data_IF_327612003957
#
_entry.id   IF_327612003957
#
_cell.length_a   1.000
_cell.length_b   1.000
_cell.length_c   1.000
_cell.angle_alpha   90.00
_cell.angle_beta   90.00
_cell.angle_gamma   90.00
#
_symmetry.space_group_name_H-M   'P 1'
#
loop_
_entity.id
_entity.type
_entity.pdbx_description
1 polymer ?
#
# COMPACT_ATOMS: atom_id res chain seq x y z
N UNK A 1 -3.18 -6.80 17.90
CA UNK A 1 -4.43 -6.44 17.16
C UNK A 1 -3.53 -6.89 15.41
N UNK A 2 -4.13 -6.80 14.00
CA UNK A 2 -3.39 -6.58 13.16
C UNK A 2 -4.73 -5.32 12.17
N UNK A 3 -3.67 -4.50 11.44
CA UNK A 3 -4.43 -3.50 11.04
C UNK A 3 -3.84 -3.40 9.24
N UNK A 4 -4.80 -2.74 8.84
CA UNK A 4 -4.86 -2.94 6.85
C UNK A 4 -4.66 -0.83 6.74
N UNK A 5 -3.45 -0.66 6.82
CA UNK A 5 -3.33 1.16 6.49
C UNK A 5 -3.18 1.45 5.02
N UNK A 6 -4.24 2.13 4.98
CA UNK A 6 -4.56 2.67 3.04
C UNK A 6 -4.05 3.89 3.40
N UNK A 7 -2.99 4.36 2.46
CA UNK A 7 -2.34 5.50 2.24
C UNK A 7 -3.35 6.53 0.83
N UNK A 8 -3.49 7.11 1.73
CA UNK A 8 -4.58 8.00 0.40
C UNK A 8 -4.50 9.76 0.59
N UNK A 9 -3.15 10.39 0.53
CA UNK A 9 -2.22 11.49 0.94
C UNK A 9 -2.03 11.69 -0.81
N UNK A 10 -2.19 10.82 -1.25
CA UNK A 10 -1.34 11.20 -2.70
C UNK A 10 -2.52 12.76 -3.41
N UNK A 11 -2.36 13.64 -4.06
CA UNK A 11 -2.96 14.72 -4.81
C UNK A 11 -3.08 14.39 -6.02
N UNK A 12 -2.04 13.76 -6.60
CA UNK A 12 -2.26 12.83 -8.03
C UNK A 12 -1.88 13.90 -8.78
N UNK A 13 -0.50 14.73 -8.90
CA UNK A 13 -0.22 16.13 -9.80
C UNK A 13 0.03 14.91 -11.18
N UNK A 14 0.32 13.70 -11.55
CA UNK A 14 0.53 13.29 -12.46
C UNK A 14 -0.46 13.44 -13.26
N UNK A 15 -1.82 12.48 -12.52
CA UNK A 15 -3.08 12.33 -13.25
C UNK A 15 -3.56 13.42 -13.85
N UNK A 16 -3.35 14.80 -13.91
CA UNK A 16 -4.09 15.93 -14.02
C UNK A 16 -5.66 16.24 -14.13
N UNK A 17 -6.30 15.80 -12.90
CA UNK A 17 -7.71 15.68 -12.95
C UNK A 17 -8.09 16.55 -11.58
N UNK A 18 -9.14 17.11 -11.75
CA UNK A 18 -9.81 18.20 -10.67
C UNK A 18 -9.51 17.02 -9.25
N UNK A 19 -10.32 15.86 -9.80
CA UNK A 19 -10.41 15.11 -8.20
C UNK A 19 -9.44 14.10 -7.71
N UNK A 20 -8.68 13.89 -6.61
CA UNK A 20 -7.67 13.09 -6.65
C UNK A 20 -7.45 11.23 -6.94
N UNK A 21 -7.11 10.83 -7.64
CA UNK A 21 -7.26 10.05 -8.48
C UNK A 21 -7.55 8.72 -7.83
N UNK A 22 -7.30 8.47 -6.12
CA UNK A 22 -8.11 7.56 -5.62
C UNK A 22 -9.32 7.61 -5.48
N UNK A 23 -9.99 8.94 -5.79
CA UNK A 23 -11.71 9.07 -5.95
C UNK A 23 -11.98 9.21 -7.48
N UNK A 24 -11.28 8.90 -8.41
CA UNK A 24 -11.50 8.50 -9.29
C UNK A 24 -12.33 6.92 -9.56
N UNK A 25 -13.82 6.99 -10.32
CA UNK A 25 -14.47 5.86 -10.67
C UNK A 25 -13.93 4.82 -11.83
N UNK A 26 -13.28 4.04 -11.33
CA UNK A 26 -13.75 2.62 -12.23
C UNK A 26 -14.48 1.69 -12.22
N UNK A 27 -15.29 1.80 -13.33
CA UNK A 27 -17.10 1.13 -13.29
C UNK A 27 -17.85 1.96 -12.48
N UNK A 28 -18.32 1.50 -11.46
CA UNK A 28 -18.86 2.29 -10.59
C UNK A 28 -18.85 2.14 -9.25
N UNK A 29 -17.61 2.53 -9.01
CA UNK A 29 -17.20 2.65 -7.62
C UNK A 29 -15.81 3.31 -7.61
N UNK A 30 -15.23 3.77 -6.55
CA UNK A 30 -13.89 4.56 -6.60
C UNK A 30 -12.85 3.92 -6.46
N UNK A 31 -11.39 3.92 -7.20
CA UNK A 31 -10.61 3.17 -6.88
C UNK A 31 -10.19 2.65 -5.91
N UNK A 32 -10.00 3.60 -4.84
CA UNK A 32 -10.07 3.15 -3.25
C UNK A 32 -11.11 2.40 -2.59
N UNK A 33 -12.14 2.42 -2.90
CA UNK A 33 -13.39 1.33 -2.56
C UNK A 33 -13.12 -0.32 -2.69
N UNK A 34 -12.18 0.03 -3.95
CA UNK A 34 -11.80 -1.40 -4.11
C UNK A 34 -10.91 -2.29 -2.97
N UNK A 35 -9.91 -1.29 -2.64
CA UNK A 35 -8.83 -1.06 -1.45
C UNK A 35 -9.50 -1.54 -0.40
N UNK A 36 -10.61 -0.64 0.46
CA UNK A 36 -11.19 -0.61 1.61
C UNK A 36 -11.89 -2.22 1.66
N UNK A 37 -13.06 -2.26 0.67
CA UNK A 37 -13.81 -3.81 0.27
C UNK A 37 -12.86 -4.82 1.07
N UNK A 38 -11.65 -4.85 0.39
CA UNK A 38 -11.01 -5.81 -0.05
C UNK A 38 -9.88 -6.14 1.54
N UNK A 39 -10.10 -5.02 2.15
CA UNK A 39 -9.39 -4.85 3.63
C UNK A 39 -10.52 -5.32 4.60
N UNK A 40 -11.84 -4.99 4.22
CA UNK A 40 -12.72 -4.78 5.56
C UNK A 40 -13.19 -6.83 4.92
N UNK A 41 -12.75 -7.40 4.15
CA UNK A 41 -12.97 -8.78 4.09
C UNK A 41 -12.16 -9.48 3.98
N UNK A 42 -10.77 -9.56 4.93
CA UNK A 42 -9.90 -9.92 5.27
C UNK A 42 -10.19 -10.37 6.99
N UNK A 43 -9.90 -12.10 6.85
CA UNK A 43 -10.27 -12.90 8.19
C UNK A 43 -9.32 -12.14 9.40
N UNK A 44 -8.12 -11.74 9.24
CA UNK A 44 -7.17 -11.52 10.00
C UNK A 44 -6.83 -10.17 10.34
N UNK A 45 -7.94 -9.03 9.72
CA UNK A 45 -7.86 -7.79 9.53
C UNK A 45 -9.12 -7.20 10.84
N UNK A 46 -8.12 -6.52 12.08
CA UNK A 46 -9.13 -6.14 13.20
C UNK A 46 -9.39 -4.76 12.90
N UNK A 47 -8.73 -4.00 12.28
CA UNK A 47 -8.93 -3.01 12.28
C UNK A 47 -8.40 -1.68 10.73
N UNK A 48 -9.18 -1.70 10.22
CA UNK A 48 -9.10 -0.57 8.40
C UNK A 48 -8.92 0.93 8.76
N UNK A 49 -7.52 1.38 8.81
CA UNK A 49 -7.35 3.08 8.58
C UNK A 49 -7.05 3.19 7.38
N UNK A 50 -7.72 4.43 6.57
CA UNK A 50 -7.49 5.29 5.86
C UNK A 50 -6.27 6.71 6.24
N UNK A 51 -5.07 6.40 5.83
CA UNK A 51 -4.45 7.91 5.89
C UNK A 51 -4.80 8.78 5.13
N UNK A 52 -5.37 10.26 4.82
CA UNK A 52 -5.39 11.22 3.90
C UNK A 52 -5.81 12.50 4.45
N UNK A 53 -6.13 12.98 3.14
CA UNK A 53 -6.74 14.29 3.63
C UNK A 53 -8.18 14.38 4.38
N UNK A 54 -9.00 15.09 4.92
CA UNK A 54 -10.29 15.32 5.11
C UNK A 54 -10.92 15.97 4.12
N UNK A 55 -11.98 15.25 3.04
CA UNK A 55 -12.62 15.48 1.89
C UNK A 55 -14.19 15.42 2.13
N UNK A 56 -14.72 15.65 0.79
CA UNK A 56 -16.34 14.81 1.48
C UNK A 56 -16.02 14.05 0.75
N UNK A 57 -15.22 12.75 -0.32
CA UNK A 57 -15.14 11.83 -0.56
C UNK A 57 -15.15 10.94 0.88
N UNK A 58 -13.55 11.28 1.62
CA UNK A 58 -13.05 10.38 2.43
C UNK A 58 -14.55 10.48 3.70
N UNK A 59 -15.08 11.07 4.00
CA UNK A 59 -16.25 10.68 4.67
C UNK A 59 -17.50 10.46 4.55
N UNK A 60 -17.74 10.73 3.16
CA UNK A 60 -18.60 9.28 2.59
C UNK A 60 -18.38 8.18 2.44
N UNK A 61 -17.01 7.40 2.31
CA UNK A 61 -16.82 6.15 2.69
C UNK A 61 -16.91 5.97 3.91
N UNK A 62 -16.07 6.70 5.08
CA UNK A 62 -16.07 6.27 6.30
C UNK A 62 -17.44 6.51 6.63
N UNK A 63 -18.55 6.90 6.39
CA UNK A 63 -19.65 6.46 6.60
C UNK A 63 -20.27 5.43 6.46
N UNK A 64 -19.70 5.32 4.96
CA UNK A 64 -20.46 3.68 4.32
C UNK A 64 -19.56 2.49 5.15
N UNK A 65 -18.42 2.70 4.94
CA UNK A 65 -17.80 1.59 5.48
C UNK A 65 -17.69 1.59 6.78
N UNK A 66 -17.15 2.37 7.78
CA UNK A 66 -17.19 2.17 8.71
C UNK A 66 -15.76 2.10 9.65
N UNK A 67 -14.84 2.76 8.58
CA UNK A 67 -13.18 2.29 8.72
C UNK A 67 -12.75 3.56 10.05
N UNK A 68 -11.29 3.46 10.39
CA UNK A 68 -10.85 4.36 11.16
C UNK A 68 -10.45 5.43 9.84
N UNK A 69 -9.77 6.84 10.51
CA UNK A 69 -9.30 7.97 9.74
C UNK A 69 -8.18 8.70 10.76
N UNK A 70 -7.00 9.12 9.82
CA UNK A 70 -5.72 9.99 10.66
C UNK A 70 -5.55 10.91 9.35
N UNK A 71 -5.16 11.77 9.78
CA UNK A 71 -4.87 12.72 8.84
C UNK A 71 -3.31 12.28 7.99
N UNK A 72 -3.46 13.03 6.56
CA UNK A 72 -2.23 12.93 5.85
C UNK A 72 -1.05 13.79 6.40
N UNK A 73 0.15 13.66 5.72
CA UNK A 73 1.53 14.42 6.16
C UNK A 73 1.29 15.14 4.70
N UNK A 74 2.67 16.26 4.66
CA UNK A 74 2.69 16.76 3.58
C UNK A 74 3.27 15.89 2.46
N UNK A 75 3.93 14.58 2.82
CA UNK A 75 4.63 13.91 1.98
C UNK A 75 4.19 12.19 2.73
N UNK A 76 4.85 11.25 1.68
CA UNK A 76 3.84 9.54 2.11
C UNK A 76 4.87 9.48 3.37
N UNK A 77 5.82 9.68 3.84
CA UNK A 77 6.73 9.08 4.58
C UNK A 77 5.76 9.59 6.16
N UNK A 78 5.85 10.69 5.97
CA UNK A 78 4.57 11.60 7.01
C UNK A 78 3.14 11.05 7.36
N UNK A 79 3.07 10.65 5.96
CA UNK A 79 1.58 10.19 6.01
C UNK A 79 1.42 8.76 6.59
N UNK A 80 2.37 7.94 6.27
CA UNK A 80 2.70 7.10 7.08
C UNK A 80 2.89 7.14 8.30
N UNK A 81 3.61 7.78 8.52
CA UNK A 81 4.08 7.85 10.37
C UNK A 81 2.76 7.99 10.92
N UNK A 82 2.29 9.21 10.99
CA UNK A 82 0.48 9.39 11.31
C UNK A 82 0.21 8.37 11.23
N UNK A 83 -0.32 7.43 10.63
CA UNK A 83 -0.98 6.19 10.47
C UNK A 83 -0.42 4.72 11.07
N UNK A 84 1.17 5.07 11.54
CA UNK A 84 1.78 3.78 12.08
C UNK A 84 1.57 4.24 13.52
N UNK A 85 1.42 5.95 13.81
CA UNK A 85 1.33 5.97 15.62
C UNK A 85 0.04 5.69 15.46
N UNK A 86 -1.21 6.21 14.98
CA UNK A 86 -2.53 6.04 15.32
C UNK A 86 -2.77 4.44 15.45
N UNK A 87 -2.20 3.56 14.87
CA UNK A 87 -2.35 2.09 14.83
C UNK A 87 -1.84 1.56 16.16
N UNK A 88 -0.71 2.09 16.68
CA UNK A 88 0.32 2.03 17.43
C UNK A 88 -0.40 2.12 19.02
N UNK A 89 -0.48 2.96 19.10
CA UNK A 89 -1.72 4.05 19.87
C UNK A 89 -3.47 3.11 20.21
N UNK A 90 -3.58 2.11 19.17
CA UNK A 90 -4.94 1.31 19.53
C UNK A 90 -4.36 -0.11 19.86
N UNK A 91 -3.15 -0.14 19.92
CA UNK A 91 -2.70 -1.41 20.76
C UNK A 91 -2.53 -2.94 19.18
N UNK A 92 -2.50 -1.70 18.01
CA UNK A 92 -1.86 -2.47 16.81
C UNK A 92 -0.59 -3.50 16.98
N UNK A 93 -0.32 -4.44 16.21
CA UNK A 93 1.12 -5.30 16.63
C UNK A 93 1.56 -5.47 15.04
N UNK A 94 0.70 -5.98 14.08
CA UNK A 94 1.06 -5.89 13.00
C UNK A 94 0.15 -5.01 12.01
N UNK A 95 0.80 -4.87 10.97
CA UNK A 95 0.24 -3.90 10.06
C UNK A 95 0.20 -4.15 8.35
N UNK A 96 -0.68 -3.74 7.52
CA UNK A 96 -0.44 -4.15 6.17
C UNK A 96 -0.35 -2.72 5.55
N UNK A 97 0.65 -2.42 4.97
CA UNK A 97 0.23 -0.97 4.12
C UNK A 97 -0.18 -1.38 2.81
N UNK A 98 -1.26 -0.27 2.34
CA UNK A 98 -1.73 -0.47 1.27
C UNK A 98 -1.81 0.44 0.61
N UNK A 99 -1.11 1.01 -1.07
CA UNK A 99 -1.58 2.17 -1.81
C UNK A 99 -3.31 1.81 -2.39
N UNK A 100 -4.17 3.32 -2.15
CA UNK A 100 -5.27 3.53 -2.42
C UNK A 100 -5.50 3.55 -3.99
N UNK A 101 -4.96 3.02 -4.67
CA UNK A 101 -4.61 3.21 -5.70
C UNK A 101 -3.92 2.01 -6.63
N UNK A 102 -4.24 0.62 -6.15
CA UNK A 102 -3.85 -0.56 -5.98
C UNK A 102 -4.98 -1.53 -6.11
N UNK A 103 -6.00 -1.70 -6.88
CA UNK A 103 -7.39 -1.99 -6.88
C UNK A 103 -7.76 -3.36 -6.80
N UNK A 104 -6.51 -4.02 -7.20
CA UNK A 104 -6.40 -5.58 -7.25
C UNK A 104 -6.40 -6.72 -6.34
N UNK A 105 -5.97 -5.52 -5.03
CA UNK A 105 -5.33 -6.05 -3.63
C UNK A 105 -6.70 -6.98 -3.37
N UNK A 106 -6.63 -8.26 -2.48
CA UNK A 106 -7.38 -8.96 -2.04
C UNK A 106 -7.62 -9.15 0.07
N UNK A 107 -8.67 -9.64 0.27
CA UNK A 107 -8.44 -9.89 1.60
C UNK A 107 -7.45 -11.03 1.88
N UNK A 108 -7.49 -12.00 1.39
CA UNK A 108 -6.81 -13.25 1.61
C UNK A 108 -5.48 -13.01 1.49
N UNK A 109 -5.34 -11.92 0.25
CA UNK A 109 -3.55 -11.31 0.19
C UNK A 109 -3.03 -10.73 1.80
N UNK A 110 -3.91 -10.02 2.35
CA UNK A 110 -3.34 -9.51 3.59
C UNK A 110 -3.31 -10.69 4.76
N UNK A 111 -4.64 -11.36 4.62
CA UNK A 111 -4.34 -12.71 5.59
C UNK A 111 -3.51 -13.13 5.64
N UNK A 112 -2.62 -13.96 4.05
CA UNK A 112 -1.24 -14.47 3.91
C UNK A 112 -0.20 -13.72 4.46
N UNK A 113 0.16 -12.04 4.54
CA UNK A 113 0.54 -11.05 5.10
C UNK A 113 1.13 -11.11 6.07
N UNK A 114 -0.44 -11.31 6.92
CA UNK A 114 -0.41 -11.61 8.25
C UNK A 114 -0.24 -12.90 8.83
N UNK A 115 -0.36 -13.90 8.64
CA UNK A 115 0.43 -15.32 8.67
C UNK A 115 1.93 -15.33 8.74
N UNK A 116 2.49 -14.80 7.58
CA UNK A 116 3.93 -14.56 7.54
C UNK A 116 4.53 -14.02 8.54
N UNK A 117 4.45 -12.62 9.07
CA UNK A 117 4.30 -12.35 9.99
C UNK A 117 4.71 -12.73 11.12
N UNK A 118 3.20 -13.29 11.18
CA UNK A 118 3.01 -14.63 12.51
C UNK A 118 4.20 -15.49 12.84
N UNK A 119 4.89 -16.06 11.56
CA UNK A 119 5.87 -16.92 11.48
C UNK A 119 7.09 -16.20 11.64
N UNK A 120 7.09 -15.10 12.52
CA UNK A 120 8.77 -14.17 12.58
C UNK A 120 9.29 -13.71 11.59
N UNK A 121 8.43 -13.28 10.59
CA UNK A 121 9.06 -12.42 9.45
C UNK A 121 8.86 -11.01 9.78
N UNK A 122 9.62 -9.74 10.23
CA UNK A 122 9.67 -8.98 10.19
C UNK A 122 8.91 -7.63 9.59
N UNK A 123 9.52 -8.12 7.98
CA UNK A 123 8.27 -7.75 6.85
C UNK A 123 7.99 -8.66 5.93
N UNK A 124 7.34 -8.45 4.89
CA UNK A 124 6.86 -8.78 3.55
C UNK A 124 6.78 -8.26 3.03
N UNK A 125 7.41 -8.02 1.63
CA UNK A 125 7.40 -6.80 0.87
C UNK A 125 7.17 -7.47 -0.55
N UNK A 126 5.88 -7.05 -1.51
CA UNK A 126 5.38 -7.11 -2.88
C UNK A 126 6.45 -6.84 -3.91
N UNK A 127 6.94 -7.73 -4.54
CA UNK A 127 8.03 -7.55 -5.43
C UNK A 127 7.87 -7.88 -7.01
N UNK A 128 8.24 -7.47 -7.75
CA UNK A 128 8.04 -7.92 -9.46
C UNK A 128 9.69 -8.28 -9.62
N UNK A 129 9.61 -8.44 -10.86
CA UNK A 129 11.19 -8.70 -11.40
C UNK A 129 11.09 -7.68 -12.33
N UNK A 130 12.30 -7.21 -12.64
CA UNK A 130 12.68 -6.32 -13.73
C UNK A 130 12.90 -7.02 -14.93
N UNK A 131 11.54 -6.63 -15.83
CA UNK A 131 11.71 -7.83 -17.43
C UNK A 131 12.52 -6.86 -18.35
N UNK A 132 12.26 -5.30 -18.21
CA UNK A 132 13.04 -4.68 -19.30
C UNK A 132 14.52 -4.59 -19.09
N UNK A 133 15.55 -3.84 -19.77
CA UNK A 133 16.81 -3.36 -19.72
C UNK A 133 17.10 -2.60 -18.39
N UNK A 134 18.13 -2.46 -17.85
CA UNK A 134 17.95 -1.73 -16.72
C UNK A 134 19.20 -0.36 -16.95
N UNK A 135 18.88 0.64 -17.68
CA UNK A 135 20.38 1.85 -17.58
C UNK A 135 20.48 2.32 -16.25
N UNK A 136 21.55 2.81 -16.22
CA UNK A 136 22.27 4.34 -15.41
C UNK A 136 22.76 5.06 -15.78
N UNK A 137 22.72 6.23 -15.13
CA UNK A 137 22.76 7.64 -15.67
C UNK A 137 24.48 7.94 -15.74
N UNK A 138 24.70 6.78 -14.92
CA UNK A 138 26.58 7.15 -14.71
C UNK A 138 27.02 6.02 -15.79
N UNK A 139 26.10 5.67 -16.52
CA UNK A 139 26.83 4.23 -17.17
C UNK A 139 27.84 3.37 -17.17
N UNK A 140 27.22 3.11 -15.45
CA UNK A 140 28.30 2.41 -15.29
C UNK A 140 27.26 0.45 -15.55
N UNK A 141 27.87 -0.41 -15.48
CA UNK A 141 27.10 -2.02 -16.17
C UNK A 141 26.01 -1.94 -15.05
N UNK A 142 25.25 -2.59 -14.80
CA UNK A 142 23.85 -2.82 -13.85
C UNK A 142 23.51 -4.20 -14.16
N UNK A 143 24.20 -5.31 -13.55
CA UNK A 143 23.30 -6.54 -13.25
C UNK A 143 22.37 -6.64 -12.63
N UNK A 144 20.81 -6.42 -13.68
CA UNK A 144 19.44 -6.19 -13.01
C UNK A 144 18.85 -7.06 -12.02
N UNK A 145 19.52 -8.52 -12.61
CA UNK A 145 19.08 -10.02 -11.29
C UNK A 145 19.15 -9.58 -10.21
N UNK A 146 19.72 -8.51 -9.71
CA UNK A 146 20.18 -8.28 -8.48
C UNK A 146 19.07 -7.22 -7.73
N UNK A 147 18.44 -6.74 -8.75
CA UNK A 147 16.97 -5.80 -8.27
C UNK A 147 15.61 -6.31 -8.59
N UNK A 148 14.67 -5.64 -7.98
CA UNK A 148 13.22 -5.81 -8.02
C UNK A 148 12.37 -4.39 -7.83
N UNK A 149 11.28 -4.30 -8.37
CA UNK A 149 10.25 -3.57 -8.43
C UNK A 149 9.54 -3.84 -7.09
N UNK A 150 9.83 -2.74 -6.23
CA UNK A 150 8.45 -2.85 -4.80
C UNK A 150 7.31 -2.23 -5.25
N UNK A 151 6.85 -3.01 -4.53
CA UNK A 151 5.35 -2.87 -4.48
C UNK A 151 4.22 -2.59 -3.39
N UNK A 152 3.01 -2.16 -3.15
CA UNK A 152 2.37 -2.05 -2.23
C UNK A 152 1.32 -3.46 -2.74
N UNK A 153 0.80 -4.10 -2.00
CA UNK A 153 1.01 -4.40 0.24
C UNK A 153 2.12 -4.67 0.18
N UNK A 154 2.64 -3.98 1.56
CA UNK A 154 3.60 -4.18 2.45
C UNK A 154 2.58 -4.70 3.88
N UNK A 155 4.07 -6.02 4.31
CA UNK A 155 3.08 -5.92 6.03
C UNK A 155 4.75 -5.74 6.66
N UNK A 156 4.46 -5.37 7.83
CA UNK A 156 5.12 -5.10 8.70
C UNK A 156 4.76 -5.43 10.30
N UNK A 157 5.78 -6.18 10.88
CA UNK A 157 5.78 -6.05 12.57
C UNK A 157 5.79 -4.76 13.07
N UNK A 158 4.38 -3.97 13.76
CA UNK A 158 4.36 -2.65 13.89
C UNK A 158 5.43 -2.02 14.59
N UNK A 159 5.44 -2.71 15.85
CA UNK A 159 6.60 -1.62 16.75
C UNK A 159 8.14 -2.26 16.64
N UNK A 160 8.66 -2.94 15.55
CA UNK A 160 10.03 -3.20 14.99
C UNK A 160 9.76 -1.82 13.62
N UNK A 161 9.01 -1.90 13.28
CA UNK A 161 8.92 -0.82 12.06
C UNK A 161 9.08 0.72 12.81
N UNK A 162 7.94 1.17 13.78
CA UNK A 162 7.91 2.56 13.95
C UNK A 162 9.43 2.43 15.06
N UNK A 163 10.30 1.91 15.59
CA UNK A 163 11.88 1.72 16.02
C UNK A 163 12.89 2.01 14.51
N UNK A 164 12.56 1.87 13.58
CA UNK A 164 13.72 2.16 12.99
C UNK A 164 13.41 3.42 11.79
N UNK A 165 11.77 3.75 11.35
CA UNK A 165 10.83 4.45 10.57
C UNK A 165 11.55 5.68 10.82
N UNK A 166 12.34 6.25 9.69
CA UNK A 166 12.65 7.71 9.58
C UNK A 166 11.62 7.97 8.40
N UNK A 167 10.93 9.45 8.80
CA UNK A 167 9.71 10.16 7.86
C UNK A 167 10.86 10.65 6.95
N UNK A 168 11.93 11.45 7.02
CA UNK A 168 12.67 11.95 6.47
C UNK A 168 13.68 11.17 5.83
N UNK A 169 14.02 10.00 5.77
CA UNK A 169 14.18 8.83 4.82
C UNK A 169 14.19 9.33 3.07
N UNK A 170 15.29 9.21 2.64
CA UNK A 170 14.97 9.45 0.74
C UNK A 170 14.19 8.17 0.05
N UNK A 171 14.57 7.01 1.29
CA UNK A 171 14.17 5.90 0.50
C UNK A 171 12.87 5.44 0.65
N UNK A 172 12.22 4.95 -1.01
CA UNK A 172 11.17 4.80 -0.68
C UNK A 172 10.47 3.36 -0.26
N UNK A 173 11.38 2.47 -0.35
CA UNK A 173 11.51 1.19 0.57
C UNK A 173 11.33 1.29 1.75
N UNK A 174 10.16 1.04 2.20
CA UNK A 174 10.39 1.44 3.72
C UNK A 174 11.23 -0.30 4.42
N UNK A 175 10.84 -0.92 4.12
CA UNK A 175 11.40 -2.39 4.39
C UNK A 175 13.44 -2.07 4.09
N UNK A 176 13.72 -1.39 3.77
CA UNK A 176 15.23 -0.68 3.46
C UNK A 176 15.72 0.07 4.82
N UNK A 177 14.75 0.44 5.86
CA UNK A 177 14.80 1.52 7.17
C UNK A 177 14.99 0.43 8.14
N UNK A 178 14.67 -0.84 7.90
CA UNK A 178 14.86 -2.13 9.02
C UNK A 178 16.35 -2.54 8.87
N UNK A 179 16.68 -2.62 10.78
CA UNK A 179 17.97 -3.56 10.58
C UNK A 179 18.59 -4.26 9.18
N UNK A 180 19.68 -4.36 8.75
CA UNK A 180 20.22 -5.58 7.76
C UNK A 180 20.33 -7.01 8.45
N UNK A 181 19.82 -7.45 9.46
CA UNK A 181 19.53 -8.73 9.67
C UNK A 181 18.43 -8.77 10.08
N UNK A 182 16.72 -7.85 9.49
CA UNK A 182 16.09 -8.22 10.04
C UNK A 182 15.63 -9.11 8.72
N UNK A 183 14.49 -9.92 9.03
CA UNK A 183 14.12 -11.17 8.10
C UNK A 183 13.16 -10.83 7.12
N UNK A 184 13.50 -10.18 6.05
CA UNK A 184 12.26 -10.12 4.99
C UNK A 184 11.90 -10.97 3.50
N UNK A 185 10.55 -11.35 3.64
CA UNK A 185 9.86 -12.28 2.75
C UNK A 185 10.01 -11.39 1.47
N UNK A 186 10.45 -11.96 0.67
CA UNK A 186 10.03 -10.96 -0.65
C UNK A 186 9.17 -11.91 -1.04
N UNK A 187 8.15 -11.24 -1.54
CA UNK A 187 6.36 -12.28 -1.77
C UNK A 187 6.42 -11.35 -3.35
N UNK A 188 6.16 -12.73 -4.14
CA UNK A 188 5.87 -12.77 -5.81
C UNK A 188 4.89 -13.12 -6.41
N UNK A 189 4.22 -13.84 -5.73
CA UNK A 189 2.95 -14.78 -5.95
C UNK A 189 1.51 -13.64 -6.12
N UNK A 190 1.57 -12.36 -5.96
CA UNK A 190 1.24 -11.78 -6.71
C UNK A 190 1.31 -10.80 -8.19
N UNK A 191 1.36 -11.40 -9.67
CA UNK A 191 1.95 -10.44 -10.60
C UNK A 191 0.77 -9.70 -11.28
N UNK A 192 0.12 -9.54 -10.87
CA UNK A 192 -1.69 -8.78 -11.35
C UNK A 192 -1.59 -7.64 -10.49
N UNK A 193 -0.41 -6.61 -10.25
CA UNK A 193 -1.00 -5.44 -9.16
C UNK A 193 -0.62 -3.73 -9.77
N UNK A 194 -1.67 -3.64 -10.64
CA UNK A 194 -1.38 -2.01 -11.35
C UNK A 194 -1.77 -0.86 -10.70
N UNK A 195 -0.49 0.02 -10.50
CA UNK A 195 -1.00 1.09 -9.76
C UNK A 195 -1.53 2.07 -10.77
N UNK A 196 -2.77 2.37 -10.60
CA UNK A 196 -3.31 4.32 -11.29
C UNK A 196 -2.21 5.48 -10.71
N UNK A 197 -1.83 5.45 -12.35
CA UNK A 197 -0.61 6.35 -11.50
C UNK A 197 -1.10 7.39 -12.89
N UNK A 198 -1.36 6.96 -14.03
CA UNK A 198 -1.63 7.83 -15.66
C UNK A 198 -3.10 7.58 -15.84
N UNK A 199 -3.99 8.25 -16.31
CA UNK A 199 -5.38 8.79 -17.36
C UNK A 199 -5.39 7.18 -17.62
N UNK A 200 -4.59 6.48 -18.40
CA UNK A 200 -4.72 5.83 -19.13
C UNK A 200 -4.48 4.00 -19.10
N UNK A 201 -4.03 4.02 -17.78
CA UNK A 201 -4.18 2.52 -16.86
C UNK A 201 -5.76 2.58 -16.42
N UNK A 202 -6.77 3.41 -16.67
CA UNK A 202 -7.93 2.99 -16.39
C UNK A 202 -8.53 1.79 -17.05
N UNK A 203 -8.12 1.71 -18.28
CA UNK A 203 -8.81 0.96 -19.32
C UNK A 203 -8.05 -0.40 -18.97
N UNK A 204 -7.11 -0.67 -18.35
CA UNK A 204 -6.25 -2.29 -18.42
C UNK A 204 -7.02 -2.46 -16.69
N UNK A 205 -6.99 -1.64 -15.73
CA UNK A 205 -7.88 -2.03 -14.46
C UNK A 205 -8.72 -2.52 -14.61
N UNK A 206 -10.01 -1.59 -15.61
CA UNK A 206 -10.98 -2.00 -15.21
C UNK A 206 -11.15 -2.91 -16.10
N UNK A 207 -10.34 -3.60 -17.14
CA UNK A 207 -10.50 -5.13 -17.56
C UNK A 207 -9.97 -6.19 -16.49
N UNK A 208 -9.16 -6.13 -15.81
CA UNK A 208 -8.68 -6.64 -14.55
C UNK A 208 -9.44 -6.76 -13.59
N UNK A 209 -10.51 -5.60 -13.44
CA UNK A 209 -11.33 -5.85 -12.01
C UNK A 209 -12.92 -6.72 -12.38
N UNK A 210 -13.08 -6.58 -14.07
CA UNK A 210 -14.39 -7.02 -14.66
C UNK A 210 -13.36 -8.71 -14.84
N UNK A 211 -12.62 -8.79 -15.29
CA UNK A 211 -11.80 -10.57 -14.89
C UNK A 211 -12.20 -11.41 -13.83
N UNK A 212 -12.15 -10.55 -12.81
CA UNK A 212 -12.50 -10.64 -11.12
C UNK A 212 -13.46 -11.13 -10.93
N UNK A 213 -14.76 -10.39 -11.54
CA UNK A 213 -16.21 -10.15 -11.06
C UNK A 213 -16.28 -9.02 -10.22
N UNK A 214 -15.45 -8.19 -10.30
CA UNK A 214 -15.72 -7.03 -9.65
C UNK A 214 -16.30 -5.71 -10.09
#
# INVERSE_FOLDING_TARGET
MNAALILSGGVGARFGASVPKQYTRIRRRMVIEYVIEAAMQAETIDVVMVAGADCPQLRSLQKKYGFRTTPGGSVRNETLLNGLTALRDMGCERVVILDAVRPLVTGKLMDEYIRLLTQGWDAVSTVQPITDSLGCLDMHEVDRSRYYLMQSPEGYDLPKLLQYFDPHSPLTEVAHQLPADSRIYLYRDFPENPKLTYPWEKMAIAQALKERGQ
#
